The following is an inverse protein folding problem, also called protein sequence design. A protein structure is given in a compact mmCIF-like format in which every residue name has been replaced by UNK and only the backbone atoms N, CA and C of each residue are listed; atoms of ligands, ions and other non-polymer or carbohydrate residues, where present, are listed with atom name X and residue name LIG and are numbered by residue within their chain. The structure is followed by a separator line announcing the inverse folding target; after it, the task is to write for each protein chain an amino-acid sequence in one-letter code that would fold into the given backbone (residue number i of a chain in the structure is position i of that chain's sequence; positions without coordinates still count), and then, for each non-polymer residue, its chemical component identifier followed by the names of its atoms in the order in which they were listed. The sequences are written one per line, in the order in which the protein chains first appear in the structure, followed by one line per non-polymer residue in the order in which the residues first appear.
data_IF_930468567072
#
_entry.id   IF_930468567072
#
_cell.length_a   1.000
_cell.length_b   1.000
_cell.length_c   1.000
_cell.angle_alpha   90.00
_cell.angle_beta   90.00
_cell.angle_gamma   90.00
#
_symmetry.space_group_name_H-M   'P 1'
#
loop_
_entity.id
_entity.type
_entity.pdbx_description
1 polymer ?
#
# COMPACT_ATOMS: atom_id res chain seq x y z
N UNK A 1 -4.12 6.68 -11.37
CA UNK A 1 -5.00 6.77 -10.29
C UNK A 1 -6.32 6.96 -11.07
N UNK A 2 -6.31 8.43 -12.23
CA UNK A 2 -7.40 8.56 -12.73
C UNK A 2 -8.46 8.27 -13.42
N UNK A 3 -7.44 6.84 -14.35
CA UNK A 3 -8.07 6.40 -15.12
C UNK A 3 -8.86 4.78 -14.62
N UNK A 4 -7.95 4.21 -13.09
CA UNK A 4 -8.62 3.14 -12.73
C UNK A 4 -10.19 3.62 -12.05
N UNK A 5 -10.77 4.61 -11.77
CA UNK A 5 -11.75 5.56 -11.16
C UNK A 5 -12.72 5.40 -12.45
N UNK A 6 -12.10 6.37 -13.74
CA UNK A 6 -12.72 6.25 -14.73
C UNK A 6 -13.29 4.95 -15.30
N UNK A 7 -12.86 3.79 -15.43
CA UNK A 7 -13.31 2.67 -15.92
C UNK A 7 -13.97 2.17 -14.75
N UNK A 8 -13.70 2.30 -13.56
CA UNK A 8 -15.05 1.55 -12.55
C UNK A 8 -16.23 2.60 -12.62
N UNK A 9 -16.24 3.56 -13.01
CA UNK A 9 -17.92 4.71 -13.11
C UNK A 9 -17.78 4.56 -14.14
N UNK A 10 -17.36 4.02 -15.09
CA UNK A 10 -18.11 3.37 -16.45
C UNK A 10 -18.87 2.49 -16.50
N UNK A 11 -18.50 0.71 -15.37
CA UNK A 11 -19.45 -0.13 -15.87
C UNK A 11 -20.48 0.12 -14.45
N UNK A 12 -20.44 1.19 -13.52
CA UNK A 12 -21.50 0.97 -12.49
C UNK A 12 -22.62 2.66 -13.20
N UNK A 13 -21.93 3.04 -14.54
CA UNK A 13 -22.81 3.98 -15.11
C UNK A 13 -23.83 3.07 -15.81
N UNK A 14 -23.31 2.21 -16.28
CA UNK A 14 -23.49 1.40 -17.74
C UNK A 14 -25.47 0.31 -16.99
N UNK A 15 -24.85 0.31 -16.02
CA UNK A 15 -25.88 -0.30 -14.85
C UNK A 15 -27.01 0.68 -14.06
N UNK A 16 -26.78 1.71 -14.45
CA UNK A 16 -27.66 3.09 -13.96
C UNK A 16 -27.35 2.77 -12.62
N UNK A 17 -25.90 2.47 -12.13
CA UNK A 17 -26.08 3.15 -10.47
C UNK A 17 -24.93 3.92 -11.02
N UNK A 18 -25.61 5.53 -10.04
CA UNK A 18 -24.72 6.46 -9.78
C UNK A 18 -23.53 6.17 -8.64
N UNK A 19 -22.43 6.49 -8.23
CA UNK A 19 -21.38 6.87 -7.38
C UNK A 19 -20.75 7.67 -7.33
N UNK A 20 -20.71 8.71 -6.34
CA UNK A 20 -19.52 9.74 -6.30
C UNK A 20 -18.43 9.32 -6.26
N UNK A 21 -17.34 9.74 -7.38
CA UNK A 21 -16.20 9.42 -7.31
C UNK A 21 -15.53 9.73 -6.08
N UNK A 22 -15.64 10.64 -5.35
CA UNK A 22 -14.93 10.34 -4.05
C UNK A 22 -14.83 8.94 -3.62
N UNK A 23 -15.55 7.90 -3.68
CA UNK A 23 -15.51 6.95 -3.14
C UNK A 23 -14.51 5.73 -3.25
N UNK A 24 -15.06 5.83 -4.86
CA UNK A 24 -13.90 5.20 -5.55
C UNK A 24 -12.38 5.57 -5.56
N UNK A 25 -12.07 6.92 -5.42
CA UNK A 25 -10.80 7.58 -5.19
C UNK A 25 -10.19 6.93 -3.52
N UNK A 26 -10.84 6.89 -2.91
CA UNK A 26 -10.54 6.32 -1.64
C UNK A 26 -10.04 5.23 -1.23
N UNK A 27 -10.90 3.94 -2.06
CA UNK A 27 -10.61 2.32 -2.38
C UNK A 27 -9.47 2.58 -3.51
N UNK A 28 -9.10 3.63 -4.37
CA UNK A 28 -8.27 3.45 -5.46
C UNK A 28 -7.12 4.25 -4.75
N UNK A 29 -7.04 4.80 -3.95
CA UNK A 29 -5.48 5.51 -3.17
C UNK A 29 -5.30 3.88 -2.44
N UNK A 30 -6.14 3.29 -1.89
CA UNK A 30 -5.85 2.38 -0.87
C UNK A 30 -4.82 1.64 -1.58
N UNK A 31 -5.11 0.81 -2.85
CA UNK A 31 -4.61 -0.29 -3.88
C UNK A 31 -3.04 0.33 -4.41
N UNK A 32 -2.85 1.62 -4.29
CA UNK A 32 -1.85 2.15 -4.95
C UNK A 32 -1.22 2.65 -3.45
N UNK A 33 -0.87 2.71 -2.92
CA UNK A 33 -0.45 3.36 -1.39
C UNK A 33 0.91 3.02 -1.39
N UNK A 34 1.74 1.60 -1.94
CA UNK A 34 2.67 1.06 -1.67
C UNK A 34 3.54 1.24 -2.82
N UNK A 35 4.61 0.95 -2.52
CA UNK A 35 5.96 1.22 -3.51
C UNK A 35 6.41 0.20 -3.44
N UNK A 36 7.69 -0.58 -4.13
CA UNK A 36 8.19 -1.26 -4.07
C UNK A 36 10.12 -0.80 -4.31
N UNK A 37 11.21 -0.85 -3.64
CA UNK A 37 12.23 -0.24 -3.67
C UNK A 37 13.16 -0.48 -4.52
N UNK A 38 14.00 0.02 -5.62
CA UNK A 38 14.50 -0.19 -6.90
C UNK A 38 16.21 -0.70 -6.54
N UNK A 39 16.95 -1.83 -6.96
CA UNK A 39 18.17 -1.97 -6.68
C UNK A 39 18.73 -0.65 -7.23
N UNK A 40 18.96 -0.29 -7.82
CA UNK A 40 19.76 0.89 -8.50
C UNK A 40 20.50 1.99 -7.46
N UNK A 41 18.95 2.05 -6.25
CA UNK A 41 19.41 3.14 -4.97
C UNK A 41 20.10 2.59 -4.15
N UNK A 42 21.33 3.54 -4.16
CA UNK A 42 22.39 2.83 -2.81
C UNK A 42 21.88 3.69 -1.39
N UNK A 43 20.80 3.88 -1.37
CA UNK A 43 20.57 4.10 -0.14
C UNK A 43 20.17 3.18 1.17
N UNK A 44 20.89 3.01 1.82
CA UNK A 44 20.82 1.78 3.08
C UNK A 44 19.98 1.17 3.85
N UNK A 45 18.95 2.49 3.41
CA UNK A 45 17.66 2.52 4.65
C UNK A 45 16.63 1.09 4.36
N UNK A 46 16.47 1.20 3.00
CA UNK A 46 15.45 -0.13 2.23
C UNK A 46 16.14 -1.13 1.72
N UNK A 47 15.75 -2.07 2.15
CA UNK A 47 16.54 -3.49 1.26
C UNK A 47 15.88 -3.45 -0.19
N UNK A 48 16.61 -3.71 -1.22
CA UNK A 48 15.98 -3.91 -2.96
C UNK A 48 15.10 -4.39 -2.86
N UNK A 49 13.85 -4.45 -2.95
CA UNK A 49 12.67 -5.49 -3.56
C UNK A 49 11.78 -5.02 -1.92
N UNK A 50 11.82 -4.45 -1.39
CA UNK A 50 10.84 -3.95 -0.02
C UNK A 50 9.87 -3.63 -0.67
N UNK A 51 8.89 -3.94 0.20
CA UNK A 51 7.77 -2.97 -0.05
C UNK A 51 7.17 -2.01 0.98
N UNK A 52 7.39 -1.10 0.43
CA UNK A 52 6.93 0.31 1.71
C UNK A 52 6.09 1.09 0.96
N UNK A 53 5.29 2.05 1.99
CA UNK A 53 4.14 2.94 1.45
C UNK A 53 5.02 4.24 1.31
N UNK A 54 4.52 4.48 0.46
CA UNK A 54 4.87 5.83 -0.55
C UNK A 54 4.95 7.01 0.46
N UNK A 55 3.81 7.24 1.11
CA UNK A 55 4.23 8.04 1.99
C UNK A 55 5.72 7.81 3.10
N UNK A 56 5.66 7.27 3.46
CA UNK A 56 7.27 6.57 4.05
C UNK A 56 8.52 6.98 3.17
N UNK A 57 8.05 6.39 2.15
CA UNK A 57 9.69 6.54 1.07
C UNK A 57 9.66 8.34 1.10
N UNK A 58 8.98 9.00 0.57
CA UNK A 58 8.93 10.40 0.58
C UNK A 58 8.74 11.33 1.37
N UNK A 59 8.63 10.63 2.72
CA UNK A 59 9.30 11.52 4.11
C UNK A 59 11.20 10.96 4.18
N UNK A 60 10.98 9.69 4.16
CA UNK A 60 12.52 9.58 4.26
C UNK A 60 13.35 10.14 3.17
N UNK A 61 13.04 9.95 2.00
CA UNK A 61 13.85 10.72 1.24
C UNK A 61 14.22 12.55 1.42
N UNK A 62 13.18 12.88 1.87
CA UNK A 62 13.35 14.45 2.64
C UNK A 62 14.26 13.96 3.32
N UNK A 63 13.96 13.65 4.73
CA UNK A 63 15.15 13.61 5.61
C UNK A 63 16.71 13.09 5.38
N UNK A 64 16.61 12.42 4.63
CA UNK A 64 18.04 11.87 3.92
C UNK A 64 18.62 13.32 3.03
N UNK A 65 17.84 13.87 2.35
CA UNK A 65 18.21 14.92 0.98
C UNK A 65 18.24 14.17 0.00
N UNK A 66 17.99 12.63 -0.19
CA UNK A 66 18.41 11.77 -1.25
C UNK A 66 17.28 11.35 -1.45
N UNK A 67 16.96 11.16 -3.35
CA UNK A 67 15.87 10.47 -3.75
C UNK A 67 15.79 9.04 -3.80
N UNK A 68 14.88 8.13 -3.24
CA UNK A 68 14.66 7.04 -2.96
C UNK A 68 14.31 6.37 -4.35
N UNK A 69 15.24 5.24 -4.96
CA UNK A 69 14.21 4.82 -6.36
C UNK A 69 13.47 3.87 -5.82
N UNK A 70 12.18 3.95 -6.34
CA UNK A 70 11.42 3.27 -6.26
C UNK A 70 10.00 2.93 -7.21
N UNK A 71 9.89 2.35 -7.45
CA UNK A 71 8.33 1.83 -8.75
C UNK A 71 6.98 2.02 -7.73
N UNK A 72 6.23 2.75 -8.03
CA UNK A 72 5.17 2.73 -7.48
C UNK A 72 4.05 1.32 -8.20
N UNK A 73 3.59 0.31 -7.12
CA UNK A 73 3.10 -0.72 -7.64
C UNK A 73 1.19 -0.55 -7.09
N UNK A 74 0.75 -1.48 -8.21
CA UNK A 74 -1.24 -1.99 -8.09
C UNK A 74 -1.28 -2.95 -7.40
N UNK A 75 -1.55 -3.04 -6.00
CA UNK A 75 -1.88 -3.78 -5.35
C UNK A 75 -3.17 -4.43 -5.49
N UNK A 76 -3.41 -5.66 -5.54
CA UNK A 76 -5.36 -6.55 -5.34
C UNK A 76 -5.43 -5.75 -4.09
N UNK A 77 -6.83 -5.96 -3.91
CA UNK A 77 -7.63 -5.18 -2.36
C UNK A 77 -7.40 -5.98 -1.47
N UNK A 78 -6.95 -7.27 -1.49
CA UNK A 78 -6.91 -8.23 -0.35
C UNK A 78 -5.41 -8.26 -0.37
N UNK A 79 -4.00 -8.27 -1.49
CA UNK A 79 -2.56 -8.10 -0.67
C UNK A 79 -2.64 -6.68 -0.48
N UNK A 80 -3.29 -5.23 -0.64
CA UNK A 80 -3.77 -4.20 0.22
C UNK A 80 -3.67 -4.12 1.45
N UNK A 81 -4.83 -5.07 1.52
CA UNK A 81 -5.04 -5.08 3.28
C UNK A 81 -4.41 -6.11 4.35
N UNK A 82 -3.60 -7.08 3.74
CA UNK A 82 -2.79 -7.73 4.04
C UNK A 82 -0.56 -7.28 4.24
N UNK A 83 -0.86 -5.59 3.57
CA UNK A 83 0.20 -5.17 3.69
C UNK A 83 -0.33 -3.56 4.76
N UNK A 84 -0.75 -3.68 5.74
CA UNK A 84 -0.92 -2.30 6.22
C UNK A 84 -0.11 -2.45 7.17
N UNK A 85 0.26 -1.17 8.37
CA UNK A 85 0.69 -1.21 9.32
C UNK A 85 0.66 -1.86 10.78
N UNK A 86 -0.38 -2.39 10.80
CA UNK A 86 -0.99 -2.95 12.18
C UNK A 86 -1.35 -4.00 12.08
N UNK A 87 -0.53 -5.12 12.37
CA UNK A 87 -1.07 -6.93 12.41
C UNK A 87 -1.50 -6.99 12.66
N UNK A 88 -2.31 -6.86 13.77
CA UNK A 88 -3.52 -6.62 14.35
C UNK A 88 -5.00 -6.88 13.38
N UNK A 89 -4.81 -5.53 12.74
CA UNK A 89 -5.78 -5.62 11.31
C UNK A 89 -5.11 -6.54 9.96
N UNK A 90 -4.38 -6.66 9.93
CA UNK A 90 -3.97 -7.71 8.90
C UNK A 90 -4.11 -9.14 9.30
N UNK A 91 -3.85 -9.75 10.73
CA UNK A 91 -4.59 -10.89 11.49
C UNK A 91 -5.63 -11.37 11.31
N UNK A 92 -6.72 -9.98 11.74
CA UNK A 92 -8.09 -9.99 11.55
C UNK A 92 -8.44 -10.18 10.05
N UNK A 93 -8.05 -10.02 9.39
CA UNK A 93 -8.33 -10.01 7.42
C UNK A 93 -8.31 -11.75 7.30
N UNK A 94 -7.37 -12.11 7.21
CA UNK A 94 -6.86 -13.17 7.39
C UNK A 94 -5.69 -13.80 7.18
N UNK A 95 -5.02 -15.03 6.91
CA UNK A 95 -3.41 -15.74 7.37
C UNK A 95 -2.78 -15.40 8.65
N UNK A 96 -4.08 -15.59 9.57
CA UNK A 96 -3.92 -14.88 11.44
C UNK A 96 -2.60 -15.61 11.66
N UNK A 97 -2.53 -16.57 11.54
CA UNK A 97 -1.51 -17.54 12.04
C UNK A 97 0.12 -16.85 11.40
N UNK A 98 0.05 -16.96 9.90
CA UNK A 98 0.88 -16.75 8.99
C UNK A 98 1.16 -15.05 9.45
N UNK A 99 0.35 -14.45 9.88
CA UNK A 99 0.80 -12.96 10.25
C UNK A 99 1.28 -12.94 12.26
N UNK A 100 0.31 -13.16 12.68
CA UNK A 100 0.91 -13.46 14.28
C UNK A 100 2.48 -13.95 14.39
N UNK A 101 2.83 -14.68 13.63
CA UNK A 101 4.19 -15.42 13.60
C UNK A 101 5.14 -14.65 13.02
N UNK A 102 4.95 -13.80 11.98
CA UNK A 102 6.05 -12.63 11.38
C UNK A 102 5.95 -11.22 12.23
N UNK A 103 4.95 -11.27 13.22
CA UNK A 103 5.08 -10.03 13.65
C UNK A 103 5.64 -10.43 15.43
N UNK A 104 5.33 -11.46 15.28
CA UNK A 104 6.42 -11.94 16.62
C UNK A 104 7.89 -11.70 16.50
N UNK A 105 8.52 -12.63 15.22
CA UNK A 105 9.78 -12.35 15.14
C UNK A 105 10.64 -10.96 14.78
N UNK A 106 9.29 -10.22 14.58
CA UNK A 106 10.15 -9.11 14.03
C UNK A 106 10.47 -7.83 15.04
N UNK A 107 9.25 -8.38 16.75
CA UNK A 107 8.69 -7.43 17.72
C UNK A 107 8.07 -6.66 17.34
N UNK A 108 7.33 -6.75 16.51
CA UNK A 108 6.22 -5.69 16.18
C UNK A 108 5.29 -4.80 17.14
N UNK A 109 5.45 -3.83 17.47
CA UNK A 109 4.28 -2.83 18.37
C UNK A 109 2.90 -2.59 17.19
N UNK A 110 1.97 -2.80 17.90
CA UNK A 110 0.78 -2.31 17.02
C UNK A 110 0.53 -1.05 18.06
N UNK A 111 0.36 -0.09 17.21
CA UNK A 111 -0.56 1.20 17.62
C UNK A 111 -1.79 1.52 17.61
N UNK A 112 -3.02 2.04 18.02
CA UNK A 112 -4.05 1.57 17.70
C UNK A 112 -4.43 2.95 17.65
#
# INVERSE_FOLDING_TARGET
RISLVNKIQQVYRSQGVQIHNRHLEIIVRQITSKVLVSEDGMSNVFLPGELIGLLRAERMGRALEEAICYRVVLLGITRASLNTQSFISEASFQETARVLAKAALRGRIDWL
#
